data_IF_230095992616
#
_entry.id   IF_230095992616
#
_cell.length_a   1.000
_cell.length_b   1.000
_cell.length_c   1.000
_cell.angle_alpha   90.00
_cell.angle_beta   90.00
_cell.angle_gamma   90.00
#
_symmetry.space_group_name_H-M   'P 1'
#
loop_
_entity.id
_entity.type
_entity.pdbx_description
1 polymer ?
#
# COMPACT_ATOMS: atom_id res chain seq x y z
N UNK A 1 30.60 44.49 -32.06
CA UNK A 1 30.38 44.55 -30.90
C UNK A 1 28.77 43.90 -30.71
N UNK A 2 28.50 43.01 -29.95
CA UNK A 2 27.37 42.33 -29.53
C UNK A 2 27.41 40.88 -29.85
N UNK A 3 28.17 40.18 -28.84
CA UNK A 3 27.57 38.63 -28.57
C UNK A 3 27.70 38.21 -26.76
N UNK A 4 27.56 39.28 -25.75
CA UNK A 4 27.52 39.12 -24.85
C UNK A 4 26.50 38.47 -23.87
N UNK A 5 24.97 38.75 -24.93
CA UNK A 5 23.61 38.85 -24.22
C UNK A 5 22.96 37.59 -23.82
N UNK A 6 23.23 36.53 -25.38
CA UNK A 6 22.41 35.28 -25.09
C UNK A 6 22.89 33.72 -24.41
N UNK A 7 24.34 34.18 -23.94
CA UNK A 7 25.41 32.75 -22.39
C UNK A 7 24.60 33.59 -21.30
N UNK A 8 24.14 34.70 -20.97
CA UNK A 8 23.98 34.86 -19.36
C UNK A 8 22.30 33.95 -18.76
N UNK A 9 21.35 34.34 -20.56
CA UNK A 9 20.09 33.80 -20.53
C UNK A 9 19.60 32.12 -20.04
N UNK A 10 21.16 32.09 -21.11
CA UNK A 10 20.72 30.07 -21.09
C UNK A 10 21.41 29.47 -19.45
N UNK A 11 22.56 30.59 -19.00
CA UNK A 11 22.90 29.74 -17.90
C UNK A 11 21.99 30.27 -16.47
N UNK A 12 21.06 31.13 -17.17
CA UNK A 12 20.28 31.25 -15.98
C UNK A 12 18.93 30.32 -15.60
N UNK A 13 18.52 30.11 -16.77
CA UNK A 13 17.77 28.79 -16.93
C UNK A 13 17.88 27.37 -16.70
N UNK A 14 19.18 27.21 -17.02
CA UNK A 14 19.69 25.97 -16.55
C UNK A 14 19.82 25.83 -15.22
N UNK A 15 20.34 26.65 -14.65
CA UNK A 15 20.73 27.11 -12.71
C UNK A 15 19.06 26.67 -12.07
N UNK A 16 18.62 27.24 -12.43
CA UNK A 16 16.53 26.87 -12.53
C UNK A 16 16.39 25.97 -12.57
N UNK A 17 16.16 25.08 -13.71
CA UNK A 17 15.90 23.93 -13.68
C UNK A 17 16.26 22.60 -12.11
N UNK A 18 17.59 22.89 -12.64
CA UNK A 18 18.63 22.03 -11.50
C UNK A 18 17.99 22.18 -10.33
N UNK A 19 17.91 23.62 -9.37
CA UNK A 19 17.23 23.52 -8.19
C UNK A 19 15.61 23.37 -8.43
N UNK A 20 14.84 23.47 -9.39
CA UNK A 20 13.72 22.59 -8.99
C UNK A 20 13.86 21.28 -9.03
N UNK A 21 13.93 20.69 -9.68
CA UNK A 21 14.75 19.03 -9.23
C UNK A 21 15.61 18.80 -8.00
N UNK A 22 16.49 19.34 -7.89
CA UNK A 22 16.60 19.34 -6.33
C UNK A 22 16.17 19.45 -5.29
N UNK A 23 15.24 20.66 -5.46
CA UNK A 23 14.40 21.09 -4.13
C UNK A 23 12.87 20.00 -4.67
N UNK A 24 12.29 19.37 -5.33
CA UNK A 24 11.43 18.07 -5.83
C UNK A 24 12.24 17.13 -5.33
N UNK A 25 13.56 16.49 -5.24
CA UNK A 25 14.05 15.50 -4.87
C UNK A 25 13.93 15.04 -3.37
N UNK A 26 14.02 16.37 -3.47
CA UNK A 26 14.46 16.96 -1.60
C UNK A 26 13.49 16.66 -0.81
N UNK A 27 12.19 17.16 -1.29
CA UNK A 27 10.57 17.00 -0.81
C UNK A 27 10.48 15.56 -1.19
N UNK A 28 10.39 14.91 -2.13
CA UNK A 28 10.49 13.92 -1.90
C UNK A 28 11.12 12.38 -0.86
N UNK A 29 12.27 12.86 -0.89
CA UNK A 29 12.52 12.38 0.15
C UNK A 29 12.48 12.27 1.65
N UNK A 30 11.69 13.13 1.90
CA UNK A 30 10.99 13.94 3.73
C UNK A 30 9.99 13.20 3.17
N UNK A 31 8.82 12.80 2.35
CA UNK A 31 8.04 12.16 2.01
C UNK A 31 8.15 10.59 2.26
N UNK A 32 9.19 9.94 1.72
CA UNK A 32 9.57 8.32 2.08
C UNK A 32 10.18 8.51 3.22
N UNK A 33 11.16 8.96 4.08
CA UNK A 33 11.17 9.21 5.16
C UNK A 33 9.77 8.97 6.15
N UNK A 34 8.71 9.88 5.86
CA UNK A 34 7.61 9.63 6.64
C UNK A 34 6.81 8.52 6.75
N UNK A 35 6.77 7.73 5.05
CA UNK A 35 6.19 6.53 5.04
C UNK A 35 6.84 5.70 5.54
N UNK A 36 8.37 5.54 5.40
CA UNK A 36 9.06 4.56 6.42
C UNK A 36 8.91 4.30 7.47
N UNK A 37 8.11 5.76 8.46
CA UNK A 37 8.02 5.77 9.95
C UNK A 37 6.60 4.98 9.74
N UNK A 38 5.91 5.45 8.99
CA UNK A 38 4.53 4.64 8.96
C UNK A 38 4.70 3.37 8.90
N UNK A 39 5.15 2.82 8.12
CA UNK A 39 5.49 1.26 7.98
C UNK A 39 6.28 0.61 8.96
N UNK A 40 6.99 1.35 10.15
CA UNK A 40 7.69 0.71 11.03
C UNK A 40 6.33 0.90 12.41
N UNK A 41 5.49 2.38 12.36
CA UNK A 41 4.98 2.45 13.47
C UNK A 41 3.27 1.45 13.42
N UNK A 42 2.71 1.09 12.35
CA UNK A 42 1.70 0.59 12.05
C UNK A 42 1.98 -0.98 12.71
N UNK A 43 2.69 -1.83 12.62
CA UNK A 43 2.94 -3.32 12.93
C UNK A 43 3.60 -3.32 14.87
N UNK A 44 4.05 -2.10 15.09
CA UNK A 44 4.04 -1.80 16.57
C UNK A 44 2.83 -1.58 17.23
N UNK A 45 1.83 -1.80 17.08
CA UNK A 45 0.51 -1.28 17.23
C UNK A 45 -0.44 -3.16 17.66
N UNK A 46 -0.05 -3.96 16.95
CA UNK A 46 0.01 -5.39 17.19
C UNK A 46 0.73 -6.32 17.08
N UNK A 47 2.10 -5.70 17.28
CA UNK A 47 2.77 -6.69 17.51
C UNK A 47 3.96 -6.63 18.21
N UNK A 48 4.69 -7.55 18.42
CA UNK A 48 6.08 -7.31 19.47
C UNK A 48 6.96 -7.48 18.21
N UNK A 49 8.01 -5.81 18.32
CA UNK A 49 9.13 -6.04 17.76
C UNK A 49 10.45 -6.50 17.99
N UNK A 50 10.98 -7.59 17.56
CA UNK A 50 12.12 -8.16 17.94
C UNK A 50 13.40 -7.39 17.34
N UNK A 51 14.21 -7.14 17.55
CA UNK A 51 15.38 -6.90 16.41
C UNK A 51 16.58 -7.55 16.13
N UNK A 52 17.10 -7.72 15.28
CA UNK A 52 17.75 -8.88 14.38
C UNK A 52 19.27 -8.40 13.84
N UNK A 53 19.99 -7.06 14.62
CA UNK A 53 21.29 -6.59 14.19
C UNK A 53 20.16 -5.51 13.03
N UNK A 54 20.47 -5.36 11.72
CA UNK A 54 20.07 -4.35 11.04
C UNK A 54 18.18 -4.25 10.85
N UNK A 55 18.05 -5.73 11.22
CA UNK A 55 16.53 -5.87 10.92
C UNK A 55 15.27 -5.87 11.74
N UNK A 56 14.12 -5.18 12.09
CA UNK A 56 13.28 -6.21 12.69
C UNK A 56 12.15 -7.02 11.71
N UNK A 57 11.38 -7.52 12.86
CA UNK A 57 10.64 -8.71 12.54
C UNK A 57 9.38 -8.49 13.52
N UNK A 58 8.19 -8.29 13.17
CA UNK A 58 7.30 -8.06 14.03
C UNK A 58 6.37 -9.36 13.97
N UNK A 59 6.56 -9.72 15.31
CA UNK A 59 5.22 -10.83 15.65
C UNK A 59 4.20 -10.68 16.08
N UNK A 60 2.92 -11.24 15.16
CA UNK A 60 1.87 -10.50 15.98
C UNK A 60 1.51 -11.26 17.48
N UNK A 61 0.66 -10.56 18.03
CA UNK A 61 0.44 -10.54 19.59
C UNK A 61 -1.05 -10.94 19.57
N UNK A 62 -1.74 -11.58 18.08
CA UNK A 62 -3.24 -12.23 18.49
C UNK A 62 -3.74 -12.29 16.49
N UNK A 63 -4.72 -12.32 16.25
CA UNK A 63 -5.71 -13.16 14.97
C UNK A 63 -4.40 -11.70 13.89
N UNK A 64 -4.80 -12.14 12.41
CA UNK A 64 -4.68 -10.91 11.78
C UNK A 64 -3.44 -10.98 11.05
N UNK A 65 -3.05 -10.60 10.16
CA UNK A 65 -2.55 -10.39 8.70
C UNK A 65 -0.83 -10.50 9.35
N UNK A 66 -0.16 -11.26 9.19
CA UNK A 66 1.13 -11.26 9.42
C UNK A 66 1.71 -9.60 9.55
N UNK A 67 2.79 -9.24 9.81
CA UNK A 67 3.37 -8.12 9.18
C UNK A 67 4.90 -8.82 8.66
N UNK A 68 5.40 -8.03 7.74
CA UNK A 68 6.69 -7.74 6.92
C UNK A 68 7.55 -7.76 8.00
N UNK A 69 8.68 -8.43 8.08
CA UNK A 69 9.95 -8.16 8.46
C UNK A 69 10.64 -7.28 7.75
N UNK A 70 11.50 -5.68 8.54
CA UNK A 70 12.32 -4.74 7.53
C UNK A 70 13.27 -4.23 7.93
N UNK A 71 13.82 -3.36 7.25
CA UNK A 71 15.45 -2.75 8.14
C UNK A 71 14.79 -2.10 9.48
N UNK A 72 15.50 -1.88 10.61
CA UNK A 72 15.27 -1.37 11.10
C UNK A 72 15.40 0.23 11.51
N UNK A 73 14.58 1.36 11.44
CA UNK A 73 14.83 2.75 11.74
C UNK A 73 15.86 3.35 12.39
N UNK A 74 16.78 4.26 11.91
CA UNK A 74 17.89 5.02 12.57
C UNK A 74 19.05 4.18 12.18
N UNK A 75 20.03 4.79 12.37
CA UNK A 75 21.59 4.29 12.31
C UNK A 75 21.55 2.64 12.80
N UNK A 76 22.23 2.21 11.56
CA UNK A 76 22.21 0.76 11.18
C UNK A 76 23.35 0.12 10.52
N UNK A 77 23.91 -0.98 10.87
CA UNK A 77 25.28 -1.06 9.45
C UNK A 77 24.02 -2.17 8.33
N UNK A 78 24.85 -2.17 7.22
CA UNK A 78 24.46 -2.47 5.52
C UNK A 78 23.54 -3.97 5.87
N UNK A 79 22.17 -4.08 5.83
CA UNK A 79 21.94 -5.62 5.66
C UNK A 79 22.71 -6.35 5.06
N UNK A 80 22.74 -7.81 5.72
CA UNK A 80 23.73 -8.49 4.57
C UNK A 80 22.75 -9.67 4.51
N UNK A 81 23.17 -10.26 3.84
CA UNK A 81 21.91 -11.84 3.46
C UNK A 81 22.37 -12.94 4.40
N UNK A 82 23.44 -13.15 5.29
CA UNK A 82 23.02 -13.62 6.47
C UNK A 82 22.17 -13.07 7.84
N UNK A 83 22.27 -11.36 7.70
CA UNK A 83 21.25 -11.06 9.00
C UNK A 83 19.12 -11.06 8.05
N UNK A 84 19.47 -11.50 7.00
CA UNK A 84 18.19 -12.14 6.25
C UNK A 84 18.01 -13.57 6.40
N UNK A 85 18.78 -14.22 6.13
CA UNK A 85 18.14 -15.69 6.84
C UNK A 85 18.30 -16.35 8.07
N UNK A 86 18.88 -15.62 8.92
CA UNK A 86 18.23 -15.21 10.68
C UNK A 86 16.82 -14.96 10.82
N UNK A 87 16.42 -13.97 10.31
CA UNK A 87 15.48 -13.41 10.45
C UNK A 87 14.25 -14.70 9.77
N UNK A 88 14.60 -15.17 8.68
CA UNK A 88 14.08 -16.04 8.06
C UNK A 88 13.34 -17.51 8.75
N UNK A 89 14.69 -17.94 9.48
CA UNK A 89 14.57 -18.92 10.16
C UNK A 89 13.89 -18.78 11.31
N UNK A 90 13.56 -17.65 12.01
CA UNK A 90 13.13 -16.91 12.98
C UNK A 90 11.70 -17.31 12.27
N UNK A 91 11.07 -16.40 11.19
CA UNK A 91 9.82 -16.84 10.88
C UNK A 91 9.00 -18.21 10.15
N UNK A 92 10.19 -18.90 9.80
CA UNK A 92 9.47 -20.15 10.15
C UNK A 92 9.72 -21.26 11.21
N UNK A 93 10.20 -21.04 12.46
CA UNK A 93 10.21 -21.34 13.49
C UNK A 93 9.02 -20.70 14.23
N UNK A 94 8.18 -19.61 14.43
CA UNK A 94 7.26 -18.75 14.38
C UNK A 94 5.45 -19.62 13.30
N UNK A 95 6.31 -20.35 12.12
CA UNK A 95 5.08 -20.53 11.64
C UNK A 95 4.69 -19.35 10.70
N UNK A 96 5.09 -18.07 10.66
CA UNK A 96 4.80 -16.82 9.87
C UNK A 96 5.36 -17.17 8.22
N UNK A 97 4.76 -15.90 7.21
CA UNK A 97 5.67 -16.06 6.15
C UNK A 97 6.85 -15.03 6.31
N UNK A 98 7.91 -16.01 5.39
CA UNK A 98 9.08 -15.50 5.11
C UNK A 98 9.21 -14.17 4.23
N UNK A 99 9.02 -12.96 4.70
CA UNK A 99 8.30 -11.75 4.31
C UNK A 99 8.90 -10.67 4.29
N UNK A 100 9.83 -10.11 3.27
CA UNK A 100 10.14 -8.64 3.91
C UNK A 100 9.43 -7.37 3.30
N UNK A 101 9.85 -6.57 3.85
CA UNK A 101 8.75 -5.17 3.15
C UNK A 101 9.87 -4.01 3.56
N UNK A 102 10.46 -3.51 2.16
CA UNK A 102 11.07 -1.98 2.80
C UNK A 102 11.02 -0.96 1.28
N UNK A 103 11.10 0.60 1.55
CA UNK A 103 11.61 1.39 0.50
C UNK A 103 12.94 1.44 0.14
N UNK A 104 13.06 1.18 -1.25
CA UNK A 104 14.42 1.20 -2.08
C UNK A 104 15.19 2.07 -1.54
N UNK A 105 14.66 3.46 -1.54
CA UNK A 105 15.36 4.62 -1.13
C UNK A 105 15.98 4.36 0.33
N UNK A 106 15.27 4.11 1.29
CA UNK A 106 15.77 4.05 2.19
C UNK A 106 16.70 2.54 2.68
N UNK A 107 16.90 1.66 1.70
CA UNK A 107 18.07 0.36 2.05
C UNK A 107 18.06 -0.44 1.02
N UNK A 108 18.85 0.73 -0.05
CA UNK A 108 19.07 -0.17 -1.13
C UNK A 108 20.02 -1.09 -1.25
N UNK A 109 20.90 -1.56 -0.57
CA UNK A 109 21.46 -2.83 -0.17
C UNK A 109 20.10 -4.36 -0.04
N UNK A 110 19.25 -3.88 0.98
CA UNK A 110 18.39 -4.54 0.79
C UNK A 110 17.77 -5.92 -0.37
N UNK A 111 17.85 -5.34 -1.77
CA UNK A 111 18.08 -5.99 -2.16
C UNK A 111 18.50 -6.94 -3.19
N UNK A 112 19.85 -6.92 -2.93
CA UNK A 112 21.30 -7.80 -2.94
C UNK A 112 21.02 -8.78 -2.60
N UNK A 113 20.93 -8.15 -0.94
CA UNK A 113 21.19 -8.83 0.14
C UNK A 113 19.62 -10.38 0.42
N UNK A 114 19.02 -9.91 -0.24
CA UNK A 114 17.33 -11.00 -0.27
C UNK A 114 17.67 -11.65 -1.22
N UNK A 115 18.16 -11.30 -2.49
CA UNK A 115 18.39 -11.97 -3.87
C UNK A 115 19.45 -12.99 -2.81
N UNK A 116 20.54 -12.96 -2.55
CA UNK A 116 21.84 -13.41 -1.99
C UNK A 116 21.13 -14.45 -0.62
N UNK A 117 20.12 -14.38 -0.38
CA UNK A 117 19.26 -15.24 0.76
C UNK A 117 18.72 -16.00 -0.10
N UNK A 118 18.32 -15.63 -1.32
CA UNK A 118 17.25 -16.62 -2.01
C UNK A 118 15.83 -16.78 -2.06
N UNK A 119 15.96 -15.29 -1.75
CA UNK A 119 14.06 -14.42 -2.02
C UNK A 119 13.98 -13.65 -3.66
N UNK A 120 12.67 -14.31 -3.84
CA UNK A 120 12.28 -13.19 -5.19
C UNK A 120 12.11 -11.87 -4.70
N UNK A 121 13.02 -11.08 -5.27
CA UNK A 121 12.35 -9.13 -4.98
C UNK A 121 11.67 -8.50 -6.12
N UNK A 122 10.53 -8.28 -5.63
CA UNK A 122 9.41 -7.46 -6.10
C UNK A 122 9.02 -6.06 -5.91
N UNK A 123 9.60 -5.23 -7.29
CA UNK A 123 9.35 -3.83 -7.30
C UNK A 123 7.98 -3.55 -6.96
N UNK A 124 7.63 -2.31 -6.48
CA UNK A 124 6.48 -1.88 -6.40
C UNK A 124 6.35 -0.12 -6.81
N UNK A 125 5.46 0.25 -7.60
CA UNK A 125 5.18 2.17 -7.29
C UNK A 125 4.79 2.12 -6.09
N UNK A 126 5.74 3.27 -5.58
CA UNK A 126 5.53 3.80 -4.25
C UNK A 126 4.58 5.08 -4.91
N UNK A 127 3.40 5.34 -4.66
CA UNK A 127 2.77 6.42 -5.36
C UNK A 127 2.43 7.43 -3.76
N UNK A 128 2.30 8.74 -3.99
CA UNK A 128 1.74 9.49 -2.81
C UNK A 128 0.96 10.52 -3.87
N UNK A 129 -0.54 11.63 -2.87
CA UNK A 129 -1.47 11.91 -3.68
C UNK A 129 -1.00 13.15 -3.02
N UNK A 130 -0.96 14.21 -4.76
CA UNK A 130 -0.32 15.16 -4.97
C UNK A 130 -1.53 16.75 -4.66
N UNK A 131 -2.85 16.13 -4.12
CA UNK A 131 -4.23 17.12 -4.45
C UNK A 131 -5.34 16.62 -3.95
N UNK A 132 -6.01 17.11 -4.61
CA UNK A 132 -7.60 16.36 -4.22
C UNK A 132 -7.93 15.84 -4.64
N UNK A 133 -8.47 14.52 -4.43
CA UNK A 133 -8.14 13.13 -5.22
C UNK A 133 -9.35 13.14 -6.46
N UNK A 134 -9.31 12.80 -7.57
CA UNK A 134 -9.97 12.80 -8.64
C UNK A 134 -10.65 11.45 -8.79
N UNK A 135 -12.02 11.20 -8.12
CA UNK A 135 -13.06 10.41 -8.53
C UNK A 135 -13.69 10.48 -9.66
N UNK A 136 -13.95 8.97 -10.46
CA UNK A 136 -14.29 8.74 -11.77
C UNK A 136 -16.04 8.84 -11.83
N UNK A 137 -16.68 9.19 -12.55
CA UNK A 137 -17.93 8.79 -12.46
C UNK A 137 -18.26 7.43 -11.74
N UNK A 138 -19.34 7.54 -10.80
CA UNK A 138 -19.54 5.51 -10.86
C UNK A 138 -20.61 5.57 -11.53
N UNK A 139 -20.81 4.29 -12.33
CA UNK A 139 -21.71 3.73 -13.58
C UNK A 139 -23.21 3.64 -12.76
N UNK A 140 -24.29 3.87 -13.46
CA UNK A 140 -25.34 3.75 -13.34
C UNK A 140 -25.82 1.97 -12.34
N UNK A 141 -26.30 1.95 -11.72
CA UNK A 141 -26.30 0.77 -10.70
C UNK A 141 -25.53 0.40 -10.22
N UNK A 142 -24.56 1.19 -9.57
CA UNK A 142 -23.73 1.49 -8.57
C UNK A 142 -23.63 2.45 -7.58
N UNK A 143 -23.31 1.68 -6.34
CA UNK A 143 -22.81 3.33 -5.55
C UNK A 143 -21.54 2.85 -4.74
N UNK A 144 -21.08 4.08 -4.25
CA UNK A 144 -19.82 3.76 -3.45
C UNK A 144 -20.00 4.76 -2.42
N UNK A 145 -19.34 3.84 -1.52
CA UNK A 145 -19.56 4.40 0.40
C UNK A 145 -18.30 3.79 1.39
N UNK A 146 -18.35 4.99 2.42
CA UNK A 146 -17.43 4.58 3.80
C UNK A 146 -18.26 3.15 3.87
N UNK A 147 -17.71 2.11 4.47
CA UNK A 147 -18.41 1.09 5.69
C UNK A 147 -18.53 1.51 6.76
N UNK A 148 -19.72 1.26 7.84
CA UNK A 148 -20.07 1.45 8.53
C UNK A 148 -19.57 0.04 9.24
N UNK A 149 -19.18 -0.38 10.97
CA UNK A 149 -18.45 -1.27 11.46
C UNK A 149 -19.99 -2.30 11.49
N UNK A 150 -21.00 -1.94 11.30
CA UNK A 150 -22.15 -2.53 11.82
C UNK A 150 -23.01 -3.17 10.47
N UNK A 151 -22.29 -2.85 8.95
CA UNK A 151 -22.53 -3.23 8.28
C UNK A 151 -22.82 -4.47 8.29
N UNK A 152 -24.20 -5.59 7.71
CA UNK A 152 -24.41 -6.62 7.21
C UNK A 152 -23.85 -7.21 6.34
N UNK A 153 -23.27 -6.40 5.57
CA UNK A 153 -22.21 -7.48 4.44
C UNK A 153 -20.87 -7.20 4.82
N UNK A 154 -20.27 -6.68 5.67
CA UNK A 154 -18.83 -7.06 6.15
C UNK A 154 -18.02 -8.16 5.75
N UNK A 155 -18.43 -9.19 5.86
CA UNK A 155 -18.20 -10.43 5.23
C UNK A 155 -17.73 -10.70 4.04
N UNK A 156 -18.97 -9.96 3.16
CA UNK A 156 -18.70 -9.91 1.70
C UNK A 156 -17.88 -8.92 0.94
N UNK A 157 -17.63 -8.07 2.43
CA UNK A 157 -16.67 -6.58 1.55
C UNK A 157 -15.56 -7.19 1.68
N UNK A 158 -15.12 -7.69 2.76
CA UNK A 158 -14.05 -8.28 3.46
C UNK A 158 -13.77 -9.44 2.17
N UNK A 159 -14.53 -9.78 1.76
CA UNK A 159 -13.73 -11.65 0.85
C UNK A 159 -13.23 -10.47 -0.50
N UNK A 160 -13.75 -9.58 -1.05
CA UNK A 160 -13.75 -8.85 -2.39
C UNK A 160 -12.23 -8.68 -2.98
N UNK A 161 -11.40 -8.25 -1.87
CA UNK A 161 -10.30 -8.41 -2.03
C UNK A 161 -9.13 -10.11 -2.20
N UNK A 162 -9.96 -10.44 -1.35
CA UNK A 162 -9.62 -11.98 -1.34
C UNK A 162 -9.06 -12.46 -3.07
N UNK A 163 -11.05 -12.45 -3.04
CA UNK A 163 -10.95 -12.64 -4.80
C UNK A 163 -10.26 -11.95 -6.05
N UNK A 164 -10.03 -10.88 -5.85
CA UNK A 164 -9.36 -10.27 -6.23
C UNK A 164 -7.67 -10.46 -6.73
N UNK A 165 -7.12 -10.27 -5.47
CA UNK A 165 -5.93 -11.01 -5.40
C UNK A 165 -5.70 -12.35 -6.27
N UNK A 166 -6.96 -13.36 -5.79
CA UNK A 166 -6.55 -14.69 -6.64
C UNK A 166 -6.46 -14.22 -8.13
N UNK A 167 -7.19 -13.50 -8.66
CA UNK A 167 -6.81 -13.24 -9.94
C UNK A 167 -6.12 -12.10 -10.61
N UNK A 168 -4.88 -11.89 -10.45
CA UNK A 168 -3.73 -10.58 -10.80
C UNK A 168 -3.91 -10.68 -12.09
N UNK A 169 -4.15 -8.97 -12.33
CA UNK A 169 -4.07 -8.16 -13.71
C UNK A 169 -5.46 -7.55 -13.43
N UNK A 170 -5.79 -6.42 -14.48
CA UNK A 170 -6.86 -5.54 -14.56
C UNK A 170 -7.89 -6.10 -15.36
N UNK A 171 -7.69 -7.28 -16.54
CA UNK A 171 -8.59 -7.46 -16.90
C UNK A 171 -9.83 -8.40 -16.68
N UNK A 172 -11.06 -8.19 -17.16
CA UNK A 172 -12.06 -9.09 -17.01
C UNK A 172 -12.09 -10.28 -16.99
N UNK A 173 -12.64 -10.52 -16.21
CA UNK A 173 -12.71 -12.00 -15.59
C UNK A 173 -14.42 -12.75 -15.25
N UNK A 174 -14.32 -14.39 -15.23
CA UNK A 174 -15.19 -14.38 -15.03
C UNK A 174 -15.78 -14.70 -13.34
N UNK A 175 -14.81 -14.80 -12.58
CA UNK A 175 -15.05 -14.57 -11.06
C UNK A 175 -15.40 -13.70 -10.45
N UNK A 176 -16.76 -13.68 -9.54
CA UNK A 176 -17.85 -12.34 -9.25
C UNK A 176 -18.14 -12.73 -7.76
N UNK A 177 -19.81 -12.75 -7.92
CA UNK A 177 -20.10 -12.45 -6.22
C UNK A 177 -20.47 -13.78 -5.95
N UNK A 178 -20.08 -14.90 -6.46
CA UNK A 178 -20.34 -15.95 -6.30
C UNK A 178 -19.41 -16.81 -5.39
N UNK A 179 -18.05 -16.23 -6.04
CA UNK A 179 -16.95 -16.94 -5.45
C UNK A 179 -16.36 -15.93 -3.92
N UNK A 180 -16.98 -14.61 -4.12
CA UNK A 180 -16.87 -13.54 -2.93
C UNK A 180 -17.77 -14.50 -1.60
N UNK A 181 -18.73 -14.74 -2.46
CA UNK A 181 -19.93 -15.13 -1.22
C UNK A 181 -19.54 -16.57 -0.48
N UNK A 182 -18.74 -17.61 -1.69
CA UNK A 182 -18.22 -18.67 -1.12
C UNK A 182 -17.11 -18.18 0.27
N UNK A 183 -16.49 -17.08 -0.46
CA UNK A 183 -14.94 -16.62 0.66
C UNK A 183 -15.65 -16.01 1.75
N UNK A 184 -16.78 -15.46 2.04
CA UNK A 184 -17.66 -14.92 3.15
C UNK A 184 -17.99 -15.84 4.24
N UNK A 185 -18.54 -16.63 3.06
CA UNK A 185 -18.60 -18.11 4.32
C UNK A 185 -17.61 -18.74 5.00
N UNK A 186 -16.61 -18.49 4.73
CA UNK A 186 -15.07 -19.36 5.25
C UNK A 186 -14.50 -18.49 6.66
N UNK A 187 -14.92 -17.11 6.60
CA UNK A 187 -14.71 -16.50 7.50
C UNK A 187 -15.67 -16.83 8.82
N UNK A 188 -14.42 -17.15 10.03
CA UNK A 188 -15.05 -17.14 11.12
C UNK A 188 -15.61 -15.88 11.87
N UNK A 189 -16.47 -16.03 13.00
CA UNK A 189 -16.61 -14.82 13.19
C UNK A 189 -15.92 -14.11 14.20
N UNK A 190 -14.67 -14.50 14.43
CA UNK A 190 -13.24 -13.80 15.37
C UNK A 190 -12.82 -12.70 14.14
N UNK A 191 -12.67 -13.23 13.29
CA UNK A 191 -11.74 -12.22 11.75
C UNK A 191 -12.85 -11.13 11.92
N UNK A 192 -13.83 -11.38 11.09
CA UNK A 192 -15.03 -10.64 11.59
C UNK A 192 -15.37 -9.38 12.32
N UNK A 193 -15.30 -9.89 13.61
CA UNK A 193 -15.18 -9.16 15.16
C UNK A 193 -14.18 -8.22 15.18
N UNK A 194 -12.90 -8.91 14.74
CA UNK A 194 -11.45 -7.27 14.92
C UNK A 194 -11.49 -6.73 13.32
N UNK A 195 -12.43 -6.84 12.51
CA UNK A 195 -12.64 -5.85 11.51
C UNK A 195 -13.40 -4.60 11.97
N UNK A 196 -14.58 -5.43 12.73
CA UNK A 196 -15.45 -4.50 13.13
C UNK A 196 -14.98 -3.52 14.44
N UNK A 197 -14.19 -4.05 15.41
CA UNK A 197 -13.26 -3.62 16.17
C UNK A 197 -12.46 -2.38 15.50
N UNK A 198 -11.54 -2.68 14.86
CA UNK A 198 -11.07 -1.68 13.62
C UNK A 198 -11.20 -0.36 13.22
N UNK A 199 -12.94 -1.02 12.46
CA UNK A 199 -13.31 -0.18 12.19
C UNK A 199 -14.03 1.08 13.16
N UNK A 200 -14.46 0.40 14.11
CA UNK A 200 -15.20 1.13 15.15
C UNK A 200 -14.42 1.93 16.51
N UNK A 201 -12.97 1.89 16.54
CA UNK A 201 -11.92 2.35 16.86
C UNK A 201 -11.18 3.32 16.26
N UNK A 202 -11.62 3.31 14.51
CA UNK A 202 -10.65 4.25 14.00
C UNK A 202 -9.38 3.92 13.19
N UNK A 203 -9.43 2.61 13.72
CA UNK A 203 -7.68 2.17 13.44
C UNK A 203 -7.72 2.05 11.75
N UNK A 204 -8.86 1.58 11.57
CA UNK A 204 -9.14 1.25 9.72
C UNK A 204 -10.63 2.21 9.23
N UNK A 205 -10.12 2.31 8.07
CA UNK A 205 -11.12 2.86 7.25
C UNK A 205 -11.69 1.96 6.59
N UNK A 206 -12.75 1.64 5.53
CA UNK A 206 -12.95 0.28 4.57
C UNK A 206 -14.67 1.11 3.61
N UNK A 207 -13.83 1.21 2.42
CA UNK A 207 -14.70 1.35 1.52
C UNK A 207 -15.40 0.36 0.25
N UNK A 208 -16.73 0.58 0.05
CA UNK A 208 -16.92 -0.53 -0.99
C UNK A 208 -17.50 -0.13 -2.01
N UNK A 209 -17.71 -0.65 -2.92
CA UNK A 209 -18.47 -0.44 -4.23
C UNK A 209 -19.59 -1.40 -4.58
N UNK A 210 -20.93 -1.30 -4.44
CA UNK A 210 -21.87 -1.68 -4.78
C UNK A 210 -22.64 -1.83 -5.76
N UNK A 211 -22.96 -3.32 -6.31
CA UNK A 211 -23.69 -3.45 -7.94
C UNK A 211 -25.21 -4.21 -6.90
N UNK A 212 -25.66 -4.05 -7.94
CA UNK A 212 -27.08 -5.13 -7.87
C UNK A 212 -27.06 -6.09 -6.84
N UNK A 213 -25.71 -7.26 -6.80
CA UNK A 213 -25.49 -8.18 -6.29
C UNK A 213 -25.02 -7.96 -5.12
N UNK A 214 -24.94 -7.28 -4.65
CA UNK A 214 -23.60 -6.69 -3.27
C UNK A 214 -22.52 -5.86 -3.43
N UNK A 215 -21.54 -6.22 -2.79
CA UNK A 215 -20.18 -5.49 -2.54
C UNK A 215 -19.15 -6.31 -4.14
N UNK A 216 -19.00 -5.45 -5.06
CA UNK A 216 -18.17 -5.62 -5.98
C UNK A 216 -16.40 -4.87 -6.28
N UNK A 217 -16.59 -4.13 -5.50
CA UNK A 217 -15.14 -3.57 -5.18
C UNK A 217 -15.36 -2.88 -3.33
N UNK A 218 -13.79 -3.39 -2.80
CA UNK A 218 -13.46 -2.77 -1.80
C UNK A 218 -12.22 -2.12 -1.57
N UNK A 219 -11.56 -1.67 -0.38
CA UNK A 219 -10.79 -0.99 0.03
C UNK A 219 -10.62 -0.87 1.17
N UNK A 220 -8.99 -0.58 1.85
CA UNK A 220 -8.56 0.02 3.14
C UNK A 220 -7.95 1.25 3.22
N UNK A 221 -8.05 1.89 4.15
CA UNK A 221 -7.32 2.57 4.48
C UNK A 221 -6.90 3.02 6.10
N UNK A 222 -5.71 2.85 6.29
CA UNK A 222 -5.35 2.92 7.93
C UNK A 222 -4.00 3.99 8.12
N UNK A 223 -4.36 5.24 9.33
CA UNK A 223 -3.50 6.12 9.30
C UNK A 223 -2.92 5.90 10.51
N UNK A 224 -1.80 6.81 10.55
CA UNK A 224 -0.72 7.07 11.93
C UNK A 224 -0.53 8.29 11.58
N UNK A 225 0.00 9.24 12.72
CA UNK A 225 0.88 10.67 12.64
C UNK A 225 0.73 11.05 11.89
N UNK A 226 -0.84 11.31 11.31
CA UNK A 226 -0.63 12.26 9.89
C UNK A 226 -0.58 11.62 8.68
N UNK A 227 0.00 10.61 8.37
CA UNK A 227 0.30 9.61 7.31
C UNK A 227 -0.78 8.60 7.10
N UNK A 228 -1.32 8.13 5.76
CA UNK A 228 -2.19 7.29 5.51
C UNK A 228 -2.23 6.31 4.49
N UNK A 229 -2.33 5.01 4.55
CA UNK A 229 -1.80 3.91 3.26
C UNK A 229 -3.04 3.53 2.82
N UNK A 230 -3.24 3.54 1.59
CA UNK A 230 -4.56 2.81 1.32
C UNK A 230 -4.02 1.42 0.74
N UNK A 231 -4.72 0.38 1.34
CA UNK A 231 -4.37 -0.90 1.03
C UNK A 231 -5.92 -2.08 0.29
N UNK A 232 -5.18 -2.95 -0.06
CA UNK A 232 -6.12 -4.51 -0.17
C UNK A 232 -7.91 -3.50 -1.11
N UNK A 233 -7.02 -2.83 -1.99
CA UNK A 233 -7.64 -2.15 -2.97
C UNK A 233 -8.18 -3.91 -4.34
N UNK A 234 -9.08 -4.07 -4.61
CA UNK A 234 -9.42 -5.16 -4.95
C UNK A 234 -10.76 -5.03 -5.77
N UNK A 235 -10.91 -5.50 -6.47
CA UNK A 235 -12.02 -5.46 -7.49
C UNK A 235 -12.48 -6.90 -8.54
N UNK A 236 -13.68 -7.50 -8.39
CA UNK A 236 -14.39 -8.71 -8.32
C UNK A 236 -13.67 -8.46 -9.92
N UNK A 237 -12.77 -9.42 -10.90
CA UNK A 237 -12.61 -9.72 -11.85
C UNK A 237 -13.98 -9.75 -12.99
N UNK A 238 -15.03 -10.20 -12.56
CA UNK A 238 -16.23 -10.02 -13.59
C UNK A 238 -16.64 -7.90 -13.70
N UNK A 239 -16.53 -7.66 -12.58
CA UNK A 239 -16.83 -5.91 -12.17
C UNK A 239 -15.50 -5.08 -12.51
N UNK A 240 -14.55 -5.70 -12.86
CA UNK A 240 -13.47 -4.67 -13.77
C UNK A 240 -14.03 -3.72 -14.81
N UNK A 241 -12.75 -3.01 -15.74
CA UNK A 241 -12.83 -1.70 -16.47
C UNK A 241 -14.02 -0.70 -16.11
N UNK A 242 -14.57 -0.56 -15.15
CA UNK A 242 -15.99 -0.05 -14.80
C UNK A 242 -15.53 1.27 -13.59
N UNK A 243 -14.35 1.65 -13.68
CA UNK A 243 -13.48 2.61 -12.64
C UNK A 243 -13.99 2.43 -11.28
N UNK A 244 -14.65 1.10 -10.44
CA UNK A 244 -14.99 0.79 -9.65
C UNK A 244 -14.20 0.79 -8.02
N UNK A 245 -12.57 0.61 -8.83
CA UNK A 245 -11.68 0.35 -8.08
C UNK A 245 -11.25 1.97 -7.55
N UNK A 246 -11.03 2.43 -8.50
CA UNK A 246 -10.60 4.09 -8.68
C UNK A 246 -11.84 4.92 -7.67
N UNK A 247 -13.09 4.77 -7.93
CA UNK A 247 -13.99 5.46 -7.20
C UNK A 247 -13.41 4.79 -5.22
N UNK A 248 -13.57 3.87 -5.26
CA UNK A 248 -13.10 3.38 -4.07
C UNK A 248 -11.95 3.88 -3.34
N UNK A 249 -10.85 3.87 -3.87
CA UNK A 249 -9.73 4.68 -3.94
C UNK A 249 -9.68 6.37 -3.64
N UNK A 250 -10.45 6.83 -4.40
CA UNK A 250 -10.59 8.23 -4.28
C UNK A 250 -11.17 8.80 -3.09
N UNK A 251 -12.49 7.77 -3.05
CA UNK A 251 -13.29 7.71 -1.16
C UNK A 251 -12.67 7.68 -0.66
N UNK A 252 -11.37 7.02 -0.07
CA UNK A 252 -10.69 6.81 0.95
C UNK A 252 -9.84 7.94 1.25
N UNK A 253 -8.99 7.97 0.03
CA UNK A 253 -8.44 9.20 -0.33
C UNK A 253 -8.93 10.35 0.67
N UNK A 254 -10.11 10.81 -0.27
CA UNK A 254 -11.13 12.21 0.39
C UNK A 254 -11.18 12.15 1.83
N UNK A 255 -11.51 10.87 2.14
CA UNK A 255 -12.05 10.56 4.28
C UNK A 255 -10.89 10.90 4.68
N UNK A 256 -10.03 10.24 4.42
CA UNK A 256 -8.17 10.36 5.16
C UNK A 256 -7.69 12.12 5.04
N UNK A 257 -8.18 12.40 4.17
CA UNK A 257 -7.88 14.38 4.13
C UNK A 257 -8.34 14.75 4.95
N UNK A 258 -9.66 14.81 4.69
CA UNK A 258 -11.15 15.15 5.77
C UNK A 258 -10.74 15.14 7.28
N UNK A 259 -9.72 13.74 7.50
CA UNK A 259 -9.70 13.40 9.17
C UNK A 259 -7.98 14.19 9.23
N UNK A 260 -8.10 15.08 8.20
CA UNK A 260 -6.29 15.85 8.49
C UNK A 260 -5.55 14.95 7.94
N UNK A 261 -5.26 13.78 7.56
CA UNK A 261 -3.93 13.12 7.04
C UNK A 261 -3.07 14.22 5.86
N UNK A 262 -2.08 14.37 6.40
CA UNK A 262 -1.05 15.05 5.41
C UNK A 262 -0.49 14.39 4.41
N UNK A 263 -0.54 13.49 4.62
CA UNK A 263 0.28 12.09 3.41
C UNK A 263 -0.25 10.87 3.49
N UNK A 264 -1.40 10.98 2.45
CA UNK A 264 -2.08 9.59 1.35
C UNK A 264 -1.22 8.86 0.35
N UNK A 265 -0.84 8.12 1.06
CA UNK A 265 -0.04 6.87 -0.07
C UNK A 265 -0.22 5.78 -0.30
N UNK A 266 0.38 4.93 -1.32
CA UNK A 266 -0.35 3.24 -1.53
C UNK A 266 1.11 2.82 -2.33
N UNK A 267 0.87 1.69 -2.30
CA UNK A 267 2.08 0.96 -3.00
C UNK A 267 1.16 -0.15 -4.43
N UNK A 268 0.91 0.38 -5.85
CA UNK A 268 0.17 -0.32 -6.89
C UNK A 268 1.64 -1.54 -6.89
N UNK A 269 0.79 -2.45 -7.62
CA UNK A 269 1.15 -4.23 -7.84
C UNK A 269 1.98 -3.83 -9.22
N UNK A 270 2.06 -3.03 -9.38
CA UNK A 270 2.43 -2.75 -11.43
C UNK A 270 2.08 -1.21 -11.83
N UNK A 271 3.10 -1.43 -12.90
CA UNK A 271 2.81 -0.31 -13.51
C UNK A 271 1.25 0.24 -14.19
N UNK A 272 0.70 -1.01 -14.51
CA UNK A 272 -0.20 -1.21 -15.08
C UNK A 272 -1.48 -0.24 -13.96
N UNK A 273 -1.89 -0.84 -12.99
CA UNK A 273 -2.24 -0.41 -11.54
C UNK A 273 -1.54 0.96 -10.99
N UNK A 274 -0.37 1.11 -11.44
CA UNK A 274 -0.51 2.69 -11.07
C UNK A 274 -1.05 3.83 -12.43
N UNK A 275 -0.92 3.74 -13.44
CA UNK A 275 -1.62 4.29 -14.07
C UNK A 275 -2.99 4.61 -13.77
N UNK A 276 -3.74 3.73 -13.25
CA UNK A 276 -4.89 3.77 -12.63
C UNK A 276 -5.35 4.99 -11.58
N UNK A 277 -4.14 4.62 -10.45
CA UNK A 277 -3.63 5.66 -9.43
C UNK A 277 -3.46 7.05 -9.87
N UNK A 278 -2.40 7.29 -11.00
CA UNK A 278 -2.20 8.56 -11.24
C UNK A 278 -3.54 9.40 -11.54
N UNK A 279 -4.36 8.84 -12.54
CA UNK A 279 -5.70 9.60 -13.02
C UNK A 279 -6.38 9.60 -11.35
N UNK A 280 -6.20 9.38 -10.20
CA UNK A 280 -6.97 9.83 -9.51
C UNK A 280 -6.36 11.06 -8.29
N UNK A 281 -5.02 11.32 -9.04
CA UNK A 281 -3.94 12.62 -8.95
C UNK A 281 -2.63 11.86 -7.92
N UNK A 282 -2.23 10.29 -7.36
CA UNK A 282 -1.08 9.54 -6.97
C UNK A 282 0.00 9.89 -8.32
N UNK A 283 1.13 10.24 -7.66
CA UNK A 283 2.32 10.30 -8.33
C UNK A 283 3.55 9.23 -8.02
N UNK A 284 4.14 8.84 -8.48
CA UNK A 284 5.32 7.98 -7.76
C UNK A 284 6.55 9.03 -7.67
N UNK A 285 6.47 8.39 -6.24
CA UNK A 285 7.78 9.05 -5.73
C UNK A 285 9.21 8.47 -5.25
N UNK A 286 8.82 6.79 -5.47
CA UNK A 286 9.78 5.59 -4.97
C UNK A 286 9.39 4.26 -5.42
N UNK A 287 10.05 3.57 -4.65
CA UNK A 287 9.76 1.99 -4.91
C UNK A 287 9.63 1.38 -3.41
N UNK A 288 8.64 0.54 -3.25
CA UNK A 288 8.33 -0.31 -2.25
C UNK A 288 8.87 -2.00 -2.92
N UNK A 289 9.28 -2.37 -1.99
CA UNK A 289 10.21 -3.38 -2.20
C UNK A 289 9.28 -5.08 -1.38
N UNK A 290 8.82 -5.95 -1.96
CA UNK A 290 8.58 -6.75 -1.30
C UNK A 290 9.42 -8.47 -1.75
N UNK A 291 10.11 -8.91 -0.53
CA UNK A 291 10.85 -9.71 -1.38
C UNK A 291 10.36 -11.30 0.33
N UNK A 292 9.89 -12.45 -0.87
CA UNK A 292 9.39 -13.73 -0.70
C UNK A 292 9.94 -14.70 -1.34
N UNK A 293 9.83 -15.95 -0.35
CA UNK A 293 10.27 -17.42 -0.83
C UNK A 293 9.38 -17.13 -2.66
N UNK A 294 10.36 -17.70 -3.53
CA UNK A 294 9.95 -18.45 -5.26
C UNK A 294 8.50 -18.79 -4.85
N UNK A 295 7.36 -19.06 -5.49
CA UNK A 295 6.36 -20.00 -5.21
C UNK A 295 6.06 -20.94 -5.80
#
# INVERSE_FOLDING_TARGET
>A
MSDSGASVRQTQLDLSGRDLKVGTAVRDYEVIERIDAFCDAVPRRRARADEYGPLVLFVPTGPGWPYYARPRRGPRPPVTATDIRAVRARQRELIIPESFEWIEQIAPEMAAAAAAAGLEVQPHPLMVLAGPPQAPPVPPGFSVRVVAPEDSELDRIWAVPTVAFGHPGTEVGEAGTAERDKIATDYDGGTIAILRERLSSGQSVLAAAFGPDGPVAAGSCQAVDGVAEITGVGVLPAGRRQGLGAAVTALLARDARERGVRTVFLSASDNAVARVYARIGFHRIGTAMIAEPAG
#
